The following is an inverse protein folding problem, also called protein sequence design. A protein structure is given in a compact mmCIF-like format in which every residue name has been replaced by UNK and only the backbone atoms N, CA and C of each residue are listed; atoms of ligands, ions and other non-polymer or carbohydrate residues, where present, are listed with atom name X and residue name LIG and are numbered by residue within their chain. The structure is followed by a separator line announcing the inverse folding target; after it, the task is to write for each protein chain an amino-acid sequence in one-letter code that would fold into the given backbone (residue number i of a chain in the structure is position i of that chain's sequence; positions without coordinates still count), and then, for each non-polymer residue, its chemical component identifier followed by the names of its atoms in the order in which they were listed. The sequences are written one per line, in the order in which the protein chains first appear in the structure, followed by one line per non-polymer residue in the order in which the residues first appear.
data_IF_916249605745
#
_entry.id   IF_916249605745
#
_cell.length_a   1.000
_cell.length_b   1.000
_cell.length_c   1.000
_cell.angle_alpha   90.00
_cell.angle_beta   90.00
_cell.angle_gamma   90.00
#
_symmetry.space_group_name_H-M   'P 1'
#
loop_
_entity.id
_entity.type
_entity.pdbx_description
1 polymer ?
#
# COMPACT_ATOMS: atom_id res chain seq x y z
N UNK A 1 -0.19 -6.57 -17.07
CA UNK A 1 -1.73 -6.71 -16.94
C UNK A 1 -2.52 -6.58 -15.41
N UNK A 2 -1.28 -7.13 -14.45
CA UNK A 2 -1.81 -7.27 -13.11
C UNK A 2 -2.37 -6.14 -12.18
N UNK A 3 -1.11 -5.08 -11.91
CA UNK A 3 -0.52 -4.75 -10.90
C UNK A 3 -1.67 -3.97 -10.85
N UNK A 4 -2.52 -2.86 -11.65
CA UNK A 4 -3.13 -1.43 -11.60
C UNK A 4 -4.59 -2.10 -10.92
N UNK A 5 -4.87 -3.27 -11.39
CA UNK A 5 -6.29 -3.87 -10.49
C UNK A 5 -6.20 -4.61 -9.40
N UNK A 6 -5.12 -4.81 -8.71
CA UNK A 6 -4.77 -5.41 -7.62
C UNK A 6 -5.06 -4.65 -6.52
N UNK A 7 -6.25 -6.10 -5.74
CA UNK A 7 -6.84 -5.36 -4.77
C UNK A 7 -6.50 -5.87 -2.95
N UNK A 8 -6.37 -5.50 -2.06
CA UNK A 8 -6.30 -6.43 -0.54
C UNK A 8 -7.55 -7.24 -0.17
N UNK A 9 -7.01 -8.33 -0.20
CA UNK A 9 -8.04 -9.18 0.17
C UNK A 9 -7.87 -9.97 1.07
N UNK A 10 -9.12 -10.81 2.20
CA UNK A 10 -8.83 -11.37 3.66
C UNK A 10 -9.10 -12.73 3.38
N UNK A 11 -7.46 -13.80 4.09
CA UNK A 11 -7.77 -14.91 3.94
C UNK A 11 -7.73 -15.53 5.72
N UNK A 12 -8.75 -16.03 6.25
CA UNK A 12 -8.59 -16.81 7.06
C UNK A 12 -7.79 -18.09 7.32
N UNK A 13 -7.35 -18.44 8.17
CA UNK A 13 -5.94 -19.41 8.28
C UNK A 13 -6.26 -20.49 9.64
N UNK A 14 -5.81 -21.63 9.57
CA UNK A 14 -5.54 -21.89 10.89
C UNK A 14 -4.76 -21.35 12.12
N UNK A 15 -4.91 -21.07 13.07
CA UNK A 15 -3.94 -20.69 14.25
C UNK A 15 -2.53 -20.78 13.97
N UNK A 16 -1.75 -20.11 14.11
CA UNK A 16 0.01 -20.73 13.95
C UNK A 16 0.18 -20.91 12.66
N UNK A 17 -0.83 -20.84 11.50
CA UNK A 17 -0.29 -21.53 10.22
C UNK A 17 -0.06 -20.26 9.54
N UNK A 18 -0.06 -18.82 9.89
CA UNK A 18 0.02 -17.52 8.91
C UNK A 18 1.74 -17.56 8.26
N UNK A 19 2.03 -17.43 8.84
CA UNK A 19 3.95 -17.70 7.84
C UNK A 19 3.89 -18.78 7.28
N UNK A 20 2.96 -19.98 7.48
CA UNK A 20 3.32 -20.94 6.21
C UNK A 20 2.43 -20.78 5.10
N UNK A 21 0.90 -20.07 5.49
CA UNK A 21 0.21 -19.67 4.27
C UNK A 21 0.99 -18.70 3.84
N UNK A 22 1.97 -17.60 4.23
CA UNK A 22 2.84 -16.46 3.28
C UNK A 22 3.42 -17.56 1.65
N UNK A 23 4.05 -18.43 2.82
CA UNK A 23 5.15 -19.23 1.92
C UNK A 23 4.36 -20.41 0.69
N UNK A 24 3.86 -20.76 1.46
CA UNK A 24 2.73 -21.55 0.46
C UNK A 24 2.02 -20.73 -0.64
N UNK A 25 1.20 -19.79 -0.16
CA UNK A 25 0.49 -19.00 -1.30
C UNK A 25 1.75 -18.46 -2.27
N UNK A 26 2.74 -17.86 -2.35
CA UNK A 26 3.62 -17.34 -2.92
C UNK A 26 4.17 -18.79 -3.87
N UNK A 27 4.62 -19.89 -3.05
CA UNK A 27 4.87 -21.48 -4.19
C UNK A 27 3.66 -21.51 -4.98
N UNK A 28 2.57 -21.66 -4.66
CA UNK A 28 1.40 -21.73 -5.37
C UNK A 28 1.17 -20.50 -6.66
N UNK A 29 1.44 -19.63 -6.52
CA UNK A 29 1.07 -18.78 -7.71
C UNK A 29 2.44 -18.76 -8.63
N UNK A 30 3.59 -18.93 -8.33
CA UNK A 30 4.90 -19.85 -8.80
C UNK A 30 4.61 -20.56 -9.71
N UNK A 31 4.04 -21.65 -9.20
CA UNK A 31 3.83 -23.09 -9.76
C UNK A 31 2.64 -22.42 -10.85
N UNK A 32 1.83 -21.98 -10.67
CA UNK A 32 0.77 -21.73 -11.75
C UNK A 32 0.92 -20.80 -12.82
N UNK A 33 2.28 -20.08 -12.69
CA UNK A 33 2.78 -18.60 -13.38
C UNK A 33 1.88 -17.72 -13.35
N UNK A 34 1.77 -17.19 -12.05
CA UNK A 34 0.53 -16.06 -11.92
C UNK A 34 1.48 -15.24 -10.90
N UNK A 35 2.83 -15.15 -10.82
CA UNK A 35 3.44 -14.33 -9.90
C UNK A 35 3.41 -12.51 -10.09
N UNK A 36 3.18 -12.33 -11.29
CA UNK A 36 2.87 -11.23 -11.22
C UNK A 36 1.18 -10.57 -11.61
N UNK A 37 0.30 -11.68 -10.76
CA UNK A 37 -0.59 -11.15 -10.45
C UNK A 37 -0.87 -11.21 -9.03
N UNK A 38 0.39 -11.80 -7.82
CA UNK A 38 0.78 -11.41 -6.64
C UNK A 38 1.39 -10.20 -6.26
N UNK A 39 0.84 -9.18 -5.95
CA UNK A 39 1.95 -7.57 -5.28
C UNK A 39 2.31 -7.78 -4.14
N UNK A 40 1.72 -7.84 -2.90
CA UNK A 40 1.86 -8.97 -1.42
C UNK A 40 1.52 -9.79 -1.25
N UNK A 41 1.69 -10.07 0.09
CA UNK A 41 1.32 -10.88 1.42
C UNK A 41 1.90 -10.25 2.57
N UNK A 42 0.85 -9.74 3.26
CA UNK A 42 1.09 -9.53 4.73
C UNK A 42 0.74 -9.92 6.43
N UNK A 43 0.84 -9.92 6.98
CA UNK A 43 0.58 -10.30 8.11
C UNK A 43 0.72 -9.44 9.13
N UNK A 44 -0.68 -9.00 9.40
CA UNK A 44 -0.92 -7.08 10.24
C UNK A 44 -0.32 -7.75 11.40
N UNK A 45 0.61 -7.12 12.13
CA UNK A 45 1.33 -6.96 12.89
C UNK A 45 1.23 -5.32 13.57
N UNK A 46 1.37 -5.04 15.01
CA UNK A 46 1.67 -3.90 15.68
C UNK A 46 2.62 -4.09 16.68
N UNK A 47 3.26 -2.77 16.73
CA UNK A 47 4.92 -3.14 17.87
C UNK A 47 4.14 -2.66 19.29
N UNK A 48 4.17 -3.15 20.25
CA UNK A 48 3.62 -2.78 21.51
C UNK A 48 4.92 -2.80 22.29
N UNK A 49 4.50 -1.59 23.61
CA UNK A 49 5.48 -1.89 24.35
C UNK A 49 5.59 -2.22 25.36
N UNK A 50 6.38 -3.47 25.56
CA UNK A 50 6.23 -4.32 26.76
C UNK A 50 6.85 -3.95 27.68
N UNK A 51 6.76 -3.77 29.37
CA UNK A 51 7.78 -3.17 30.43
C UNK A 51 7.57 -4.99 30.96
N UNK A 52 8.86 -5.41 30.88
CA UNK A 52 9.54 -6.58 31.53
C UNK A 52 10.24 -6.48 32.34
N UNK A 53 10.49 -7.02 33.75
CA UNK A 53 11.35 -6.45 34.68
C UNK A 53 12.02 -4.87 34.69
N UNK A 54 11.17 -4.03 34.49
CA UNK A 54 11.25 -2.76 34.33
C UNK A 54 12.42 -2.10 33.53
N UNK A 55 11.83 -2.44 32.62
CA UNK A 55 12.42 -2.22 31.05
C UNK A 55 11.48 -2.68 29.80
N UNK A 56 11.50 -1.33 29.30
CA UNK A 56 10.43 -1.13 28.39
C UNK A 56 11.24 -1.86 26.53
N UNK A 57 10.41 -2.85 26.58
CA UNK A 57 10.83 -3.40 24.84
C UNK A 57 9.62 -3.30 24.08
N UNK A 58 10.27 -3.25 22.64
CA UNK A 58 9.36 -3.48 21.70
C UNK A 58 9.06 -4.78 21.02
N UNK A 59 7.84 -5.27 20.97
CA UNK A 59 7.17 -6.67 20.88
C UNK A 59 6.41 -6.45 19.73
N UNK A 60 6.73 -7.31 19.08
CA UNK A 60 5.58 -7.46 17.71
C UNK A 60 4.51 -8.14 17.82
N UNK A 61 3.49 -7.73 17.84
CA UNK A 61 1.94 -8.59 18.31
C UNK A 61 1.61 -8.84 17.10
N UNK A 62 0.44 -10.19 16.89
CA UNK A 62 -0.50 -9.75 15.47
C UNK A 62 -1.57 -9.29 16.01
N UNK A 63 -2.12 -8.24 15.02
CA UNK A 63 -3.17 -7.32 14.85
C UNK A 63 -4.55 -8.49 15.04
N UNK A 64 -4.60 -9.49 13.84
CA UNK A 64 -5.50 -10.10 13.82
C UNK A 64 -4.91 -11.75 13.59
N UNK A 65 -5.04 -12.54 14.60
CA UNK A 65 -4.70 -13.91 14.70
C UNK A 65 -5.34 -14.43 13.51
N UNK A 66 -4.78 -15.63 13.25
CA UNK A 66 -5.53 -16.64 11.74
C UNK A 66 -5.80 -15.59 10.77
N UNK A 67 -5.37 -14.51 10.40
CA UNK A 67 -5.84 -13.49 8.90
C UNK A 67 -4.73 -13.56 8.44
N UNK A 68 -4.70 -13.15 6.78
CA UNK A 68 -3.14 -13.51 5.83
C UNK A 68 -4.08 -12.28 5.20
N UNK A 69 -3.42 -11.06 4.79
CA UNK A 69 -4.26 -10.45 3.58
C UNK A 69 -3.31 -9.90 2.87
N UNK A 70 -3.31 -10.17 1.16
CA UNK A 70 -3.27 -10.81 0.09
C UNK A 70 -3.21 -9.34 -0.90
N UNK A 71 -2.62 -8.90 -1.21
CA UNK A 71 -2.57 -8.10 -2.16
C UNK A 71 -2.44 -8.94 -3.81
N UNK A 72 -3.38 -8.50 -4.63
CA UNK A 72 -3.59 -9.63 -6.01
C UNK A 72 -4.69 -8.74 -7.05
N UNK A 73 -4.25 -9.10 -8.06
CA UNK A 73 -5.21 -9.29 -9.17
C UNK A 73 -5.89 -10.49 -9.26
N UNK A 74 -7.35 -10.22 -8.50
CA UNK A 74 -8.22 -11.74 -8.44
C UNK A 74 -8.75 -12.02 -9.47
N UNK A 75 -8.99 -12.84 -9.67
CA UNK A 75 -10.05 -13.57 -10.98
C UNK A 75 -10.70 -14.95 -10.20
N UNK A 76 -11.93 -15.02 -10.65
CA UNK A 76 -12.78 -16.20 -10.45
C UNK A 76 -12.14 -17.43 -9.96
N UNK A 77 -11.37 -17.85 -11.17
CA UNK A 77 -10.25 -18.72 -11.34
C UNK A 77 -9.11 -19.41 -10.44
N UNK A 78 -8.76 -18.28 -9.64
CA UNK A 78 -7.97 -18.77 -8.70
C UNK A 78 -8.52 -19.25 -7.10
N UNK A 79 -9.73 -19.10 -7.47
CA UNK A 79 -10.74 -19.15 -6.00
C UNK A 79 -10.08 -20.60 -5.49
N UNK A 80 -10.11 -21.71 -6.43
CA UNK A 80 -9.56 -22.88 -5.90
C UNK A 80 -8.46 -22.86 -5.38
N UNK A 81 -7.48 -22.24 -6.46
CA UNK A 81 -6.17 -22.29 -6.34
C UNK A 81 -5.67 -22.35 -4.71
N UNK A 82 -6.14 -20.85 -4.15
CA UNK A 82 -5.82 -20.26 -2.86
C UNK A 82 -7.04 -21.10 -1.46
N UNK A 83 -8.03 -21.48 -1.98
CA UNK A 83 -8.69 -21.86 -0.73
C UNK A 83 -8.06 -23.29 -0.87
N UNK A 84 -7.54 -24.50 -1.83
CA UNK A 84 -6.99 -25.39 -1.50
C UNK A 84 -5.26 -25.14 -0.96
N UNK A 85 -4.87 -24.24 -0.76
CA UNK A 85 -3.76 -23.83 0.01
C UNK A 85 -3.76 -24.16 1.33
N UNK A 86 -2.46 -25.08 1.18
CA UNK A 86 -2.29 -25.68 2.75
C UNK A 86 -2.14 -24.67 4.01
N UNK A 87 -2.85 -24.68 4.86
CA UNK A 87 -3.44 -23.71 6.27
C UNK A 87 -4.48 -22.75 5.41
N UNK A 88 -4.89 -22.40 4.82
CA UNK A 88 -5.91 -21.58 3.96
C UNK A 88 -7.34 -22.05 4.48
N UNK A 89 -8.15 -21.35 5.72
CA UNK A 89 -9.69 -22.01 5.55
C UNK A 89 -10.60 -21.32 4.57
N UNK A 90 -10.23 -20.68 4.23
CA UNK A 90 -11.19 -19.87 3.12
C UNK A 90 -10.87 -18.24 3.40
N UNK A 91 -11.78 -17.86 2.19
CA UNK A 91 -12.01 -15.95 1.87
C UNK A 91 -12.66 -15.51 2.76
N UNK A 92 -12.52 -14.38 3.48
CA UNK A 92 -13.42 -13.45 4.25
C UNK A 92 -14.05 -12.65 3.71
N UNK A 93 -15.07 -12.76 4.04
CA UNK A 93 -16.53 -12.04 2.76
C UNK A 93 -17.83 -12.85 2.81
N UNK A 94 -18.98 -12.45 2.42
CA UNK A 94 -20.24 -13.06 2.25
C UNK A 94 -20.42 -14.48 1.65
N UNK A 95 -20.75 -15.53 2.57
CA UNK A 95 -20.58 -16.45 1.84
C UNK A 95 -19.43 -17.53 1.12
N UNK A 96 -17.93 -16.97 1.84
CA UNK A 96 -16.67 -17.66 1.28
C UNK A 96 -16.41 -16.57 0.24
N UNK A 97 -16.77 -15.74 -0.67
CA UNK A 97 -16.72 -15.10 -1.52
C UNK A 97 -15.61 -14.00 -0.90
N UNK A 98 -14.20 -13.86 -2.17
CA UNK A 98 -13.30 -12.48 -2.01
C UNK A 98 -13.87 -11.48 -2.02
N UNK A 99 -13.63 -10.16 -0.92
CA UNK A 99 -14.23 -9.20 -0.72
C UNK A 99 -12.83 -8.45 -0.50
N UNK A 100 -12.32 -7.42 -1.82
CA UNK A 100 -11.95 -6.31 -1.49
C UNK A 100 -11.79 -5.90 -0.48
N UNK A 101 -10.63 -5.21 0.45
CA UNK A 101 -10.55 -4.18 1.37
C UNK A 101 -11.39 -3.12 1.39
N UNK A 102 -12.12 -2.04 1.60
CA UNK A 102 -12.33 -0.60 1.63
C UNK A 102 -10.76 0.33 1.68
N UNK A 103 -10.74 1.15 1.57
CA UNK A 103 -9.60 2.18 1.64
C UNK A 103 -9.56 2.77 2.95
N UNK A 104 -10.97 2.85 3.42
CA UNK A 104 -10.97 2.78 5.19
C UNK A 104 -10.68 2.15 5.89
N UNK A 105 -10.25 0.42 5.50
CA UNK A 105 -9.58 -0.35 6.35
C UNK A 105 -8.84 -0.82 6.07
N UNK A 106 -8.13 -0.30 4.87
CA UNK A 106 -6.71 -0.86 4.23
C UNK A 106 -5.80 0.60 4.97
N UNK A 107 -6.66 1.98 5.44
CA UNK A 107 -5.49 2.99 6.20
C UNK A 107 -5.93 2.26 8.06
N UNK A 108 -6.74 1.73 7.92
CA UNK A 108 -6.92 1.40 9.21
C UNK A 108 -6.02 0.21 10.14
N UNK A 109 -5.70 -0.59 8.91
CA UNK A 109 -4.36 -1.78 8.95
C UNK A 109 -2.79 -1.42 8.86
N UNK A 110 -2.93 -0.48 8.25
CA UNK A 110 -1.75 0.02 7.87
C UNK A 110 -0.88 -0.07 6.90
N UNK A 111 -1.66 -1.00 5.89
CA UNK A 111 -1.75 -2.05 4.79
C UNK A 111 -0.90 -1.12 4.10
N UNK A 112 -1.01 0.29 3.45
CA UNK A 112 -0.41 1.27 2.56
C UNK A 112 -0.26 2.15 3.59
N UNK A 113 0.78 2.91 3.10
CA UNK A 113 0.88 4.27 3.79
C UNK A 113 0.22 5.15 2.94
N UNK A 114 -1.45 5.54 3.22
CA UNK A 114 -1.90 6.42 2.37
C UNK A 114 -1.93 7.92 2.89
N UNK A 115 -0.76 8.53 1.53
CA UNK A 115 -0.19 10.01 1.62
C UNK A 115 -1.45 10.69 1.95
N UNK A 116 -2.11 11.32 2.97
CA UNK A 116 -2.63 12.46 3.01
C UNK A 116 -1.87 13.56 1.99
N UNK A 117 -2.22 14.06 1.25
CA UNK A 117 -1.71 15.34 0.64
C UNK A 117 -2.81 15.82 0.49
N UNK A 118 -3.02 17.19 0.74
CA UNK A 118 -3.90 18.41 0.59
C UNK A 118 -3.76 18.85 -0.77
N UNK A 119 -2.82 18.41 -1.78
CA UNK A 119 -2.30 18.64 -3.15
C UNK A 119 -3.28 17.63 -3.90
N UNK A 120 -3.75 18.58 -4.79
CA UNK A 120 -4.59 18.18 -5.96
C UNK A 120 -3.74 18.55 -7.44
N UNK A 121 -3.90 17.87 -8.50
CA UNK A 121 -3.86 18.55 -9.62
C UNK A 121 -4.85 19.78 -10.10
N UNK A 122 -4.47 20.47 -10.70
CA UNK A 122 -4.42 21.61 -11.50
C UNK A 122 -4.31 22.86 -9.77
N UNK A 123 -4.00 22.16 -9.01
CA UNK A 123 -3.64 23.12 -7.70
C UNK A 123 -2.70 24.43 -7.59
N UNK A 124 -1.99 25.28 -7.55
CA UNK A 124 -1.47 25.93 -7.17
C UNK A 124 -0.44 25.76 -5.99
N UNK A 125 0.91 25.90 -6.43
CA UNK A 125 1.49 25.53 -5.21
C UNK A 125 2.94 26.31 -5.42
N UNK A 126 3.38 26.63 -4.49
CA UNK A 126 4.87 27.39 -4.38
C UNK A 126 6.03 26.08 -3.90
N UNK A 127 6.73 26.43 -4.87
CA UNK A 127 8.51 25.61 -4.19
C UNK A 127 8.95 26.40 -3.23
N UNK A 128 9.18 25.76 -1.87
CA UNK A 128 9.99 25.86 -0.39
C UNK A 128 11.41 25.14 -0.33
N UNK A 129 11.92 25.03 -1.47
CA UNK A 129 13.35 24.22 -1.46
C UNK A 129 13.72 24.15 -2.78
N UNK A 130 15.30 24.47 -2.79
CA UNK A 130 15.78 23.38 -4.19
C UNK A 130 15.96 24.99 -4.84
N UNK A 131 16.99 24.60 -6.01
CA UNK A 131 16.87 25.44 -7.37
C UNK A 131 15.62 26.46 -7.60
N UNK A 132 14.71 26.34 -7.35
CA UNK A 132 13.36 26.80 -7.74
C UNK A 132 12.41 27.18 -6.45
N UNK A 133 13.09 27.66 -5.20
CA UNK A 133 12.64 28.35 -3.68
C UNK A 133 11.81 29.35 -4.48
N UNK A 134 10.93 29.46 -3.91
CA UNK A 134 9.93 30.79 -4.21
C UNK A 134 9.19 30.69 -5.27
N UNK A 135 9.34 30.04 -6.64
CA UNK A 135 8.64 29.63 -7.72
C UNK A 135 6.96 29.31 -7.45
N UNK A 136 6.46 29.91 -7.81
CA UNK A 136 4.82 29.21 -8.13
C UNK A 136 4.39 28.60 -9.11
N UNK A 137 3.65 27.39 -9.42
CA UNK A 137 3.69 26.45 -10.16
C UNK A 137 2.31 25.75 -10.03
N UNK A 138 1.81 25.37 -10.66
CA UNK A 138 0.72 24.52 -10.83
C UNK A 138 0.88 23.03 -11.01
N UNK A 139 0.48 22.13 -9.93
CA UNK A 139 0.44 20.68 -10.36
C UNK A 139 -0.37 20.32 -11.50
N UNK A 140 0.48 19.36 -12.70
CA UNK A 140 0.16 18.74 -13.53
C UNK A 140 -0.17 16.97 -13.36
N UNK A 141 0.72 16.69 -12.81
CA UNK A 141 0.66 15.26 -12.14
C UNK A 141 1.23 14.72 -10.90
N UNK A 142 0.54 14.19 -10.27
CA UNK A 142 0.83 13.64 -9.02
C UNK A 142 1.41 11.66 -9.00
N UNK A 143 2.86 11.57 -8.64
CA UNK A 143 2.86 10.31 -8.22
C UNK A 143 3.34 10.21 -6.98
N UNK A 144 2.42 9.36 -6.46
CA UNK A 144 2.74 9.05 -4.98
C UNK A 144 3.27 7.27 -4.33
N UNK A 145 3.91 7.72 -3.78
CA UNK A 145 4.80 6.50 -3.37
C UNK A 145 4.33 6.04 -2.31
N UNK A 146 3.46 4.92 -2.42
CA UNK A 146 3.10 4.53 -1.08
C UNK A 146 3.98 3.58 -0.15
N UNK A 147 4.87 3.14 -0.73
CA UNK A 147 6.37 2.71 -0.26
C UNK A 147 7.04 3.43 0.40
N UNK A 148 7.46 4.76 -0.07
CA UNK A 148 8.14 5.35 0.39
C UNK A 148 7.78 7.02 0.52
N UNK A 149 7.23 7.56 0.76
CA UNK A 149 6.02 8.92 1.24
C UNK A 149 7.69 9.62 1.05
N UNK A 150 8.39 9.93 1.14
CA UNK A 150 9.73 10.57 0.61
C UNK A 150 10.10 10.55 -0.91
N UNK A 151 9.58 9.59 -1.53
CA UNK A 151 9.91 8.93 -3.11
C UNK A 151 8.75 9.67 -3.65
N UNK A 152 7.27 10.28 -3.36
CA UNK A 152 6.71 10.73 -3.68
C UNK A 152 7.28 12.07 -4.52
N UNK A 153 7.07 12.35 -6.03
CA UNK A 153 7.24 13.28 -6.94
C UNK A 153 5.53 14.06 -7.39
N UNK A 154 5.45 15.24 -7.97
CA UNK A 154 4.84 15.60 -8.45
C UNK A 154 5.47 16.84 -9.64
N UNK A 155 4.68 16.53 -10.73
CA UNK A 155 5.06 17.04 -11.37
C UNK A 155 4.34 18.54 -11.95
N UNK A 156 4.94 19.81 -11.36
CA UNK A 156 4.73 21.48 -10.98
C UNK A 156 4.92 21.77 -12.56
N UNK A 157 4.35 22.82 -13.41
CA UNK A 157 4.35 23.33 -14.34
C UNK A 157 4.62 25.35 -13.70
N UNK A 158 5.60 25.33 -13.79
CA UNK A 158 6.17 26.45 -13.39
C UNK A 158 7.04 27.33 -14.50
N UNK A 159 5.86 28.84 -14.82
CA UNK A 159 6.19 29.70 -15.20
C UNK A 159 7.57 30.82 -15.13
N UNK A 160 8.59 30.18 -15.72
CA UNK A 160 10.01 31.00 -15.79
C UNK A 160 10.66 31.50 -17.25
N UNK A 161 11.14 32.58 -17.05
CA UNK A 161 11.11 33.59 -18.08
C UNK A 161 9.99 33.77 -19.49
N UNK A 162 8.98 33.58 -19.01
CA UNK A 162 7.59 34.04 -19.43
C UNK A 162 7.67 32.49 -20.83
N UNK A 163 7.95 31.62 -19.91
CA UNK A 163 7.65 30.28 -20.71
C UNK A 163 7.33 29.03 -19.60
N UNK A 164 6.08 28.21 -20.09
CA UNK A 164 6.03 27.85 -18.44
C UNK A 164 6.82 26.40 -19.42
N UNK A 165 7.10 25.53 -17.81
CA UNK A 165 8.50 24.64 -17.68
C UNK A 165 8.07 23.81 -16.88
N UNK A 166 7.31 22.36 -17.02
CA UNK A 166 7.11 20.98 -16.17
C UNK A 166 8.54 20.93 -15.41
N UNK A 167 8.36 20.24 -14.52
CA UNK A 167 9.44 20.34 -13.73
C UNK A 167 8.98 19.24 -12.24
N UNK A 168 9.54 17.80 -12.42
CA UNK A 168 9.37 17.33 -11.01
C UNK A 168 9.94 17.41 -9.98
N UNK A 169 9.36 17.51 -9.21
CA UNK A 169 9.86 17.78 -7.43
C UNK A 169 9.21 17.00 -6.55
N UNK A 170 9.95 16.39 -5.57
CA UNK A 170 9.51 15.78 -4.66
C UNK A 170 8.13 16.72 -3.35
N UNK A 171 7.15 15.99 -3.28
CA UNK A 171 5.93 16.33 -2.22
C UNK A 171 6.66 17.68 -1.04
N UNK A 172 7.61 16.86 -0.19
CA UNK A 172 8.25 18.01 0.77
C UNK A 172 8.35 19.17 0.14
N UNK A 173 9.32 19.31 -1.38
CA UNK A 173 9.95 20.73 -0.69
C UNK A 173 8.63 21.61 -1.94
N UNK A 174 7.42 21.72 -1.85
CA UNK A 174 6.46 22.15 -2.15
C UNK A 174 5.17 22.35 -1.21
N UNK A 175 4.49 23.78 -1.38
CA UNK A 175 3.45 23.74 -0.43
C UNK A 175 2.34 24.48 -0.98
N UNK A 176 1.36 24.51 -0.50
CA UNK A 176 -0.04 25.08 -1.12
C UNK A 176 0.24 26.87 -1.05
N UNK A 177 -0.30 26.96 -2.21
CA UNK A 177 -0.27 28.57 -2.04
C UNK A 177 -2.18 28.65 -1.62
N UNK A 178 -2.16 29.35 -0.89
CA UNK A 178 -3.73 29.34 0.06
C UNK A 178 -4.29 31.23 -0.77
#
# INVERSE_FOLDING_TARGET
MGIENAKWYVLHTYSGYENMVKVNLETVFQKNNMTDRLVDITIPEEEVAEEKNGKSKLVKRRMFPCYVIVKMDYDNSMWHMITNTRGVTGFVGPQGRPMPLTDEEIKRMHLEKIIETDLAVGQKVKVTQGPLEGFVGTIESLSLDAANPKNSKCKVIVSMFGRDTPVDLELHYIEKVV
#
